data_IF_716033536152
#
_entry.id   IF_716033536152
#
_cell.length_a   1.000
_cell.length_b   1.000
_cell.length_c   1.000
_cell.angle_alpha   90.00
_cell.angle_beta   90.00
_cell.angle_gamma   90.00
#
_symmetry.space_group_name_H-M   'P 1'
#
loop_
_entity.id
_entity.type
_entity.pdbx_description
1 polymer ?
#
# COMPACT_ATOMS: atom_id res chain seq x y z
N UNK A 1 15.70 70.15 -48.94
CA UNK A 1 14.86 69.08 -47.85
C UNK A 1 13.91 68.44 -48.70
N UNK A 2 13.94 67.80 -49.68
CA UNK A 2 13.55 66.57 -50.06
C UNK A 2 14.20 65.22 -49.72
N UNK A 3 15.08 65.01 -49.79
CA UNK A 3 16.44 64.28 -49.56
C UNK A 3 16.34 63.73 -48.32
N UNK A 4 16.23 64.56 -47.10
CA UNK A 4 15.42 64.48 -45.97
C UNK A 4 14.53 63.40 -45.26
N UNK A 5 13.24 63.79 -46.00
CA UNK A 5 11.98 63.49 -45.72
C UNK A 5 12.19 61.99 -46.14
N UNK A 6 12.71 61.76 -47.46
CA UNK A 6 12.92 60.24 -48.01
C UNK A 6 14.00 59.20 -46.90
N UNK A 7 15.01 59.56 -46.23
CA UNK A 7 15.83 59.08 -45.44
C UNK A 7 15.02 58.41 -44.00
N UNK A 8 14.00 58.68 -43.36
CA UNK A 8 13.39 59.06 -42.40
C UNK A 8 12.12 58.54 -42.63
N UNK A 9 11.32 58.33 -43.93
CA UNK A 9 10.30 57.32 -43.91
C UNK A 9 10.53 56.08 -44.64
N UNK A 10 12.48 55.56 -45.28
CA UNK A 10 12.93 54.21 -44.85
C UNK A 10 13.63 53.70 -43.81
N UNK A 11 13.75 54.65 -43.03
CA UNK A 11 14.15 54.48 -41.07
C UNK A 11 13.13 53.67 -40.25
N UNK A 12 11.77 54.22 -40.29
CA UNK A 12 10.60 53.76 -39.96
C UNK A 12 9.87 52.78 -40.24
N UNK A 13 9.83 52.76 -42.14
CA UNK A 13 9.64 51.38 -42.68
C UNK A 13 10.26 50.48 -42.14
N UNK A 14 12.09 50.12 -42.15
CA UNK A 14 12.96 49.13 -41.24
C UNK A 14 12.98 48.71 -40.22
N UNK A 15 12.34 49.78 -39.05
CA UNK A 15 12.19 49.48 -37.81
C UNK A 15 10.43 48.79 -37.46
N UNK A 16 9.72 49.33 -38.04
CA UNK A 16 8.33 48.60 -38.26
C UNK A 16 8.64 47.05 -38.45
N UNK A 17 8.99 46.83 -40.34
CA UNK A 17 9.32 45.68 -40.53
C UNK A 17 10.45 44.68 -39.69
N UNK A 18 11.35 45.45 -38.86
CA UNK A 18 11.93 44.30 -37.88
C UNK A 18 11.03 44.29 -36.81
N UNK A 19 10.28 44.91 -36.36
CA UNK A 19 9.47 44.86 -34.65
C UNK A 19 8.83 43.81 -35.24
N UNK A 20 7.66 43.88 -36.47
CA UNK A 20 6.89 42.66 -37.04
C UNK A 20 6.98 41.35 -37.16
N UNK A 21 8.52 41.49 -37.33
CA UNK A 21 9.48 40.05 -37.79
C UNK A 21 9.61 39.59 -36.41
N UNK A 22 9.90 40.05 -35.36
CA UNK A 22 10.35 39.77 -34.16
C UNK A 22 9.08 39.64 -33.36
N UNK A 23 8.17 40.40 -33.21
CA UNK A 23 6.76 39.74 -33.07
C UNK A 23 6.81 38.53 -33.55
N UNK A 24 6.45 38.18 -34.57
CA UNK A 24 6.01 37.26 -35.14
C UNK A 24 7.13 35.81 -34.80
N UNK A 25 8.18 35.76 -34.59
CA UNK A 25 9.48 34.76 -34.06
C UNK A 25 9.51 34.41 -32.74
N UNK A 26 8.53 35.59 -32.24
CA UNK A 26 8.90 35.24 -30.74
C UNK A 26 6.98 34.63 -30.54
N UNK A 27 6.03 34.51 -30.80
CA UNK A 27 4.81 33.80 -30.67
C UNK A 27 4.61 32.33 -30.25
N UNK A 28 5.67 31.58 -30.94
CA UNK A 28 5.15 30.08 -31.02
C UNK A 28 5.78 29.00 -29.97
N UNK A 29 6.69 29.90 -29.12
CA UNK A 29 7.37 29.09 -28.02
C UNK A 29 6.55 28.83 -26.52
N UNK A 30 5.08 29.32 -26.57
CA UNK A 30 4.52 29.59 -24.82
C UNK A 30 3.25 28.65 -25.82
N UNK A 31 3.01 27.48 -26.48
CA UNK A 31 1.89 26.53 -26.66
C UNK A 31 2.57 25.24 -25.64
N UNK A 32 3.31 25.46 -24.64
CA UNK A 32 3.02 24.59 -23.72
C UNK A 32 1.65 24.31 -23.38
N UNK A 33 1.18 22.90 -24.05
CA UNK A 33 0.10 22.13 -23.92
C UNK A 33 -0.05 22.25 -22.21
N UNK A 34 -0.63 23.03 -21.46
CA UNK A 34 -1.60 22.81 -20.70
C UNK A 34 -3.05 21.96 -21.18
N UNK A 35 -2.97 21.44 -20.77
CA UNK A 35 -3.62 20.07 -20.28
C UNK A 35 -4.92 20.19 -20.19
N UNK A 36 -5.93 20.35 -20.62
CA UNK A 36 -6.87 20.77 -20.37
C UNK A 36 -7.26 19.98 -18.84
N UNK A 37 -8.53 20.50 -18.00
CA UNK A 37 -8.46 19.15 -17.08
C UNK A 37 -9.70 18.13 -17.53
N UNK A 38 -10.38 18.01 -19.16
CA UNK A 38 -11.18 17.53 -19.56
C UNK A 38 -10.21 16.31 -20.31
N UNK A 39 -8.71 16.74 -20.40
CA UNK A 39 -7.90 15.69 -21.44
C UNK A 39 -7.16 15.00 -19.93
N UNK A 40 -6.98 15.55 -18.90
CA UNK A 40 -6.52 14.65 -18.01
C UNK A 40 -7.84 13.80 -17.44
N UNK A 41 -9.24 14.33 -16.92
CA UNK A 41 -10.29 13.42 -16.73
C UNK A 41 -10.47 12.49 -17.67
N UNK A 42 -10.47 12.33 -18.73
CA UNK A 42 -10.69 11.31 -19.54
C UNK A 42 -9.47 10.34 -19.49
N UNK A 43 -7.83 10.76 -19.33
CA UNK A 43 -7.18 9.87 -18.96
C UNK A 43 -7.34 8.89 -17.86
N UNK A 44 -7.91 9.84 -16.83
CA UNK A 44 -8.18 8.77 -15.38
C UNK A 44 -9.24 7.90 -15.93
N UNK A 45 -10.10 8.04 -16.46
CA UNK A 45 -11.66 7.18 -16.83
C UNK A 45 -11.05 5.78 -18.06
N UNK A 46 -9.66 6.51 -18.85
CA UNK A 46 -8.89 5.38 -19.51
C UNK A 46 -8.41 4.71 -18.54
N UNK A 47 -7.22 5.11 -17.34
CA UNK A 47 -6.65 3.81 -16.33
C UNK A 47 -7.47 3.30 -15.68
N UNK A 48 -9.09 4.00 -15.15
CA UNK A 48 -9.71 3.28 -14.23
C UNK A 48 -10.36 1.53 -15.36
N UNK A 49 -10.07 1.98 -16.82
CA UNK A 49 -10.79 0.56 -17.45
C UNK A 49 -9.62 -0.10 -17.62
N UNK A 50 -8.18 0.21 -17.72
CA UNK A 50 -7.49 -0.74 -17.88
C UNK A 50 -7.41 -1.17 -16.55
N UNK A 51 -6.99 -0.94 -15.49
CA UNK A 51 -7.41 -0.93 -13.77
C UNK A 51 -8.15 -2.26 -13.88
N UNK A 52 -9.45 -1.98 -13.95
CA UNK A 52 -10.69 -3.08 -14.19
C UNK A 52 -10.26 -4.36 -14.81
N UNK A 53 -9.75 -4.18 -16.19
CA UNK A 53 -9.41 -5.24 -16.84
C UNK A 53 -8.66 -5.41 -16.29
N UNK A 54 -7.42 -5.50 -15.70
CA UNK A 54 -6.18 -6.56 -15.19
C UNK A 54 -6.62 -6.99 -13.59
N UNK A 55 -7.59 -6.49 -13.23
CA UNK A 55 -8.36 -7.23 -12.04
C UNK A 55 -8.81 -8.43 -12.39
N UNK A 56 -9.99 -8.24 -13.47
CA UNK A 56 -10.38 -9.12 -13.91
C UNK A 56 -9.61 -10.77 -14.27
N UNK A 57 -8.18 -10.12 -15.09
CA UNK A 57 -7.26 -11.01 -15.42
C UNK A 57 -6.55 -11.98 -13.75
N UNK A 58 -6.14 -10.87 -12.82
CA UNK A 58 -5.57 -11.21 -11.60
C UNK A 58 -6.64 -12.60 -11.08
N UNK A 59 -8.23 -12.17 -11.04
CA UNK A 59 -9.05 -13.28 -10.72
C UNK A 59 -9.17 -14.29 -11.50
N UNK A 60 -9.11 -14.40 -12.44
CA UNK A 60 -9.06 -15.85 -13.85
C UNK A 60 -7.73 -16.18 -13.05
N UNK A 61 -6.46 -15.69 -13.24
CA UNK A 61 -5.38 -16.31 -12.38
C UNK A 61 -5.38 -17.30 -11.10
N UNK A 62 -6.69 -16.34 -10.28
CA UNK A 62 -6.60 -17.29 -8.77
C UNK A 62 -7.35 -18.30 -8.82
N UNK A 63 -8.69 -18.44 -10.05
CA UNK A 63 -9.04 -19.49 -10.36
C UNK A 63 -8.76 -20.22 -10.85
N UNK A 64 -7.49 -20.25 -11.77
CA UNK A 64 -6.88 -21.17 -12.25
C UNK A 64 -5.76 -21.90 -11.24
N UNK A 65 -5.15 -21.39 -10.37
CA UNK A 65 -3.98 -21.75 -8.96
C UNK A 65 -4.55 -22.51 -8.61
N UNK A 66 -5.93 -21.92 -7.53
CA UNK A 66 -7.11 -22.86 -7.47
C UNK A 66 -7.52 -24.50 -7.69
N UNK A 67 -7.65 -24.10 -9.13
CA UNK A 67 -7.82 -25.64 -9.88
C UNK A 67 -6.83 -26.57 -10.11
N UNK A 68 -5.18 -25.85 -10.37
CA UNK A 68 -4.37 -26.68 -9.78
C UNK A 68 -3.75 -27.41 -8.75
N UNK A 69 -4.41 -26.38 -8.02
CA UNK A 69 -4.15 -26.96 -6.58
C UNK A 69 -4.88 -28.19 -5.91
N UNK A 70 -5.99 -28.55 -6.89
CA UNK A 70 -6.70 -29.60 -6.22
C UNK A 70 -6.11 -30.41 -7.69
N UNK A 71 -5.45 -31.10 -8.11
CA UNK A 71 -4.66 -31.94 -8.98
C UNK A 71 -3.80 -32.48 -8.34
N UNK A 72 -3.04 -33.55 -8.80
CA UNK A 72 -2.28 -34.68 -8.20
C UNK A 72 -0.81 -33.70 -8.23
N UNK A 73 0.30 -33.75 -7.26
CA UNK A 73 1.45 -33.29 -7.38
C UNK A 73 2.01 -33.44 -8.21
N UNK A 74 2.17 -33.42 -9.28
CA UNK A 74 2.69 -33.85 -10.76
C UNK A 74 4.29 -32.62 -10.74
N UNK A 75 5.20 -33.29 -11.72
CA UNK A 75 6.20 -31.78 -12.33
C UNK A 75 5.22 -30.98 -13.01
N UNK A 76 4.71 -31.43 -13.62
CA UNK A 76 3.64 -30.27 -14.83
C UNK A 76 3.19 -29.64 -13.94
N UNK A 77 2.26 -30.18 -12.72
CA UNK A 77 1.62 -28.69 -12.22
C UNK A 77 1.70 -28.28 -11.56
N UNK A 78 3.30 -28.31 -10.81
CA UNK A 78 4.32 -27.46 -10.25
C UNK A 78 4.85 -26.71 -11.02
N UNK A 79 5.12 -26.73 -12.05
CA UNK A 79 5.95 -25.76 -13.20
C UNK A 79 4.69 -25.38 -13.31
N UNK A 80 3.19 -25.64 -14.26
CA UNK A 80 2.11 -24.70 -14.04
C UNK A 80 1.86 -23.97 -13.04
N UNK A 81 1.81 -24.21 -11.98
CA UNK A 81 1.79 -23.26 -11.02
C UNK A 81 2.17 -22.09 -10.70
N UNK A 82 3.80 -22.35 -10.95
CA UNK A 82 4.91 -21.39 -11.14
C UNK A 82 4.71 -20.63 -12.09
N UNK A 83 4.13 -20.87 -13.11
CA UNK A 83 4.46 -19.85 -14.47
C UNK A 83 2.93 -19.13 -14.52
N UNK A 84 2.06 -19.43 -13.87
CA UNK A 84 1.02 -18.45 -13.44
C UNK A 84 0.45 -17.94 -12.29
N UNK A 85 1.58 -18.39 -11.14
CA UNK A 85 2.24 -17.71 -10.09
C UNK A 85 2.87 -16.20 -11.08
N UNK A 86 3.73 -16.74 -11.98
CA UNK A 86 4.26 -15.78 -12.50
C UNK A 86 3.72 -14.84 -13.49
N UNK A 87 2.34 -15.20 -14.06
CA UNK A 87 2.06 -14.44 -14.64
C UNK A 87 0.87 -13.33 -13.97
N UNK A 88 0.27 -14.16 -12.90
CA UNK A 88 -0.50 -13.16 -11.68
C UNK A 88 0.13 -12.35 -11.45
N UNK A 89 1.44 -12.49 -10.40
CA UNK A 89 2.29 -11.04 -10.28
C UNK A 89 2.66 -10.20 -11.00
N UNK A 90 3.03 -10.48 -12.22
CA UNK A 90 3.29 -9.85 -13.55
C UNK A 90 1.63 -8.56 -13.98
N UNK A 91 0.87 -9.77 -13.64
CA UNK A 91 -0.81 -8.45 -14.02
C UNK A 91 -0.48 -8.05 -12.67
N UNK A 92 -0.35 -7.93 -11.53
CA UNK A 92 -0.26 -7.52 -10.09
C UNK A 92 0.88 -6.03 -10.40
N UNK A 93 1.87 -6.42 -10.55
CA UNK A 93 2.70 -5.70 -10.97
C UNK A 93 2.66 -4.26 -11.77
N UNK A 94 1.65 -4.82 -13.30
CA UNK A 94 0.73 -4.00 -14.41
C UNK A 94 -0.71 -3.06 -13.30
N UNK A 95 -0.80 -3.51 -12.61
CA UNK A 95 -2.00 -3.21 -12.01
C UNK A 95 -1.31 -1.90 -10.78
N UNK A 96 -0.53 -2.18 -10.57
CA UNK A 96 0.54 -1.36 -9.08
C UNK A 96 0.48 -0.31 -10.21
N UNK A 97 1.56 -0.22 -11.50
CA UNK A 97 1.98 0.98 -11.96
C UNK A 97 0.73 1.57 -12.31
N UNK A 98 -0.30 1.23 -13.10
CA UNK A 98 -1.66 1.69 -13.51
C UNK A 98 -2.19 2.63 -12.48
N UNK A 99 -2.50 2.41 -11.08
CA UNK A 99 -2.90 3.23 -10.31
C UNK A 99 -1.72 4.08 -9.98
N UNK A 100 -0.85 3.86 -9.57
CA UNK A 100 0.39 4.93 -9.87
C UNK A 100 0.02 6.01 -10.78
N UNK A 101 0.13 5.53 -11.93
CA UNK A 101 -0.48 6.60 -13.12
C UNK A 101 -1.42 7.88 -12.78
N UNK A 102 -2.56 6.29 -12.84
CA UNK A 102 -4.09 6.96 -12.09
C UNK A 102 -3.73 8.11 -11.42
N UNK A 103 -2.74 7.51 -9.76
CA UNK A 103 -2.94 8.72 -8.62
C UNK A 103 -1.85 10.11 -9.05
N UNK A 104 -0.70 10.27 -10.12
CA UNK A 104 -0.10 10.63 -10.10
C UNK A 104 -0.27 12.04 -11.06
N UNK A 105 -2.23 11.61 -12.16
CA UNK A 105 -2.57 12.69 -12.69
C UNK A 105 -3.29 12.97 -11.70
N UNK A 106 -4.04 12.84 -10.56
CA UNK A 106 -5.17 13.37 -9.53
C UNK A 106 -4.24 14.39 -9.13
N UNK A 107 -2.62 13.95 -8.20
CA UNK A 107 -1.81 14.64 -7.95
C UNK A 107 -1.87 16.19 -8.91
N UNK A 108 -1.58 16.22 -10.64
CA UNK A 108 -1.24 16.97 -11.03
C UNK A 108 -2.55 17.72 -11.07
N UNK A 109 -3.90 17.18 -11.27
CA UNK A 109 -5.02 18.69 -10.86
C UNK A 109 -4.90 19.30 -9.98
N UNK A 110 -4.95 18.23 -8.16
CA UNK A 110 -4.86 18.73 -7.18
C UNK A 110 -4.14 19.83 -7.15
N UNK A 111 -2.84 20.24 -7.25
CA UNK A 111 -1.55 20.99 -7.81
C UNK A 111 -2.11 22.60 -8.18
N UNK A 112 -2.75 22.33 -9.74
CA UNK A 112 -3.74 23.18 -10.28
C UNK A 112 -4.32 23.94 -9.79
N UNK A 113 -5.31 23.03 -8.92
CA UNK A 113 -6.57 23.63 -7.88
C UNK A 113 -5.59 24.23 -7.21
N UNK A 114 -4.86 24.15 -6.10
CA UNK A 114 -4.36 24.72 -5.15
C UNK A 114 -3.33 25.97 -5.42
N UNK A 115 -3.09 26.06 -6.82
CA UNK A 115 -2.49 27.63 -7.31
C UNK A 115 -3.40 28.18 -7.58
N UNK A 116 -4.54 27.51 -8.29
CA UNK A 116 -5.77 28.38 -8.79
C UNK A 116 -6.22 29.15 -7.27
N UNK A 117 -6.42 28.33 -6.38
CA UNK A 117 -7.29 28.76 -4.80
C UNK A 117 -6.61 29.80 -3.93
N UNK A 118 -4.63 29.32 -3.81
CA UNK A 118 -4.00 30.55 -3.34
C UNK A 118 -3.82 31.51 -4.45
N UNK A 119 -3.48 31.50 -5.40
CA UNK A 119 -4.16 32.47 -6.05
C UNK A 119 -5.17 33.70 -6.07
N UNK A 120 -6.77 33.13 -5.92
CA UNK A 120 -7.69 33.54 -5.47
C UNK A 120 -7.64 34.56 -4.62
N UNK A 121 -7.13 33.76 -3.46
CA UNK A 121 -7.39 34.47 -1.87
C UNK A 121 -6.10 35.52 -2.10
N UNK A 122 -4.62 35.51 -2.67
CA UNK A 122 -4.22 36.33 -2.99
C UNK A 122 -4.91 37.88 -3.55
N UNK A 123 -5.57 37.64 -4.92
CA UNK A 123 -6.47 38.51 -5.16
C UNK A 123 -7.14 39.07 -4.26
N UNK A 124 -8.51 38.19 -3.71
CA UNK A 124 -9.40 38.95 -2.27
C UNK A 124 -8.66 39.89 -1.37
N UNK A 125 -7.15 39.09 -1.17
CA UNK A 125 -6.63 40.20 0.27
C UNK A 125 -5.99 41.45 -0.39
N UNK A 126 -5.50 41.41 -1.29
CA UNK A 126 -5.35 42.67 -2.04
C UNK A 126 -6.45 43.82 -2.31
N UNK A 127 -7.43 43.05 -2.90
CA UNK A 127 -8.91 44.21 -3.26
C UNK A 127 -9.59 44.45 -1.38
N UNK A 128 -9.59 43.66 -0.86
CA UNK A 128 -9.93 43.42 1.00
C UNK A 128 -9.09 45.32 1.59
N UNK A 129 -7.57 45.15 1.12
CA UNK A 129 -6.72 46.23 1.60
C UNK A 129 -6.81 47.37 1.19
N UNK A 130 -7.89 47.25 -0.08
CA UNK A 130 -7.69 48.64 -0.47
C UNK A 130 -9.01 48.95 -0.56
N UNK A 131 -10.03 47.84 -0.26
CA UNK A 131 -11.22 48.90 0.30
C UNK A 131 -11.57 49.15 1.57
N UNK A 132 -10.62 48.29 2.30
CA UNK A 132 -10.42 48.81 4.06
C UNK A 132 -9.35 50.18 3.85
N UNK A 133 -8.58 50.24 3.10
CA UNK A 133 -7.89 51.55 2.67
C UNK A 133 -8.74 52.68 2.85
N UNK A 134 -10.06 52.42 1.48
CA UNK A 134 -10.81 53.95 0.73
C UNK A 134 -11.84 54.22 2.48
N UNK A 135 -12.25 52.26 3.28
CA UNK A 135 -12.50 53.17 4.46
C UNK A 135 -12.30 54.14 5.39
N UNK A 136 -10.86 53.67 5.29
CA UNK A 136 -10.37 54.44 6.59
C UNK A 136 -9.42 56.22 6.08
N UNK A 137 -9.95 56.26 4.78
CA UNK A 137 -9.45 57.54 3.75
C UNK A 137 -10.68 58.34 4.27
N UNK A 138 -11.79 57.95 3.94
CA UNK A 138 -12.88 58.48 4.59
C UNK A 138 -13.33 58.60 5.93
N UNK A 139 -13.30 57.90 6.55
CA UNK A 139 -13.08 57.57 8.28
C UNK A 139 -12.19 58.59 8.77
N UNK A 140 -10.83 59.13 8.38
CA UNK A 140 -10.54 60.30 8.77
C UNK A 140 -10.66 61.87 8.37
N UNK A 141 -12.04 61.97 7.50
CA UNK A 141 -12.61 63.26 7.81
C UNK A 141 -13.72 63.53 8.66
N UNK A 142 -13.65 64.45 9.81
CA UNK A 142 -14.48 64.46 10.25
C UNK A 142 -16.08 64.74 9.54
N UNK A 143 -16.94 64.07 9.94
CA UNK A 143 -18.20 64.51 9.49
C UNK A 143 -18.49 66.45 9.45
N UNK A 144 -18.28 66.83 10.38
CA UNK A 144 -17.90 68.36 9.77
C UNK A 144 -17.26 68.67 8.67
N UNK A 145 -16.35 68.27 8.59
CA UNK A 145 -15.05 68.73 6.96
C UNK A 145 -15.83 68.42 5.88
N UNK A 146 -16.64 67.00 6.01
CA UNK A 146 -17.10 66.36 4.85
C UNK A 146 -18.47 67.19 4.65
N UNK A 147 -19.09 67.83 5.66
CA UNK A 147 -20.47 68.75 5.52
C UNK A 147 -19.98 70.35 5.41
N UNK A 148 -19.09 70.52 5.21
CA UNK A 148 -18.37 72.02 4.97
C UNK A 148 -17.76 72.23 3.40
N UNK A 149 -17.09 70.84 3.32
CA UNK A 149 -16.38 70.73 2.07
C UNK A 149 -17.29 70.81 0.62
N UNK A 150 -18.79 69.82 0.93
CA UNK A 150 -19.72 69.51 -0.21
C UNK A 150 -20.60 70.45 -0.29
N UNK A 151 -21.24 70.92 -1.54
CA UNK A 151 -21.84 72.14 -2.04
C UNK A 151 -23.13 71.31 -2.04
N UNK A 152 -23.90 70.44 -1.40
CA UNK A 152 -25.26 69.96 -1.07
C UNK A 152 -25.51 68.71 -0.54
N UNK A 153 -26.56 68.35 0.31
CA UNK A 153 -26.62 67.12 0.93
C UNK A 153 -27.06 66.11 0.13
N UNK A 154 -26.88 65.98 -1.17
CA UNK A 154 -27.28 64.80 -1.52
C UNK A 154 -25.94 63.78 -2.33
N UNK A 155 -24.67 65.02 -2.00
CA UNK A 155 -23.75 64.63 -2.15
C UNK A 155 -22.91 63.75 -1.25
N UNK A 156 -23.30 64.34 0.20
CA UNK A 156 -23.26 63.46 1.33
C UNK A 156 -23.95 61.70 1.38
N UNK A 157 -25.13 62.09 1.08
CA UNK A 157 -26.28 61.00 1.17
C UNK A 157 -25.37 59.85 0.13
N UNK A 158 -25.00 60.33 -1.06
CA UNK A 158 -24.38 59.37 -2.26
C UNK A 158 -22.99 58.30 -1.08
N UNK A 159 -22.21 59.34 -0.78
CA UNK A 159 -20.90 59.26 -0.18
C UNK A 159 -21.29 57.75 1.15
N UNK A 160 -22.43 58.66 1.96
CA UNK A 160 -22.81 57.35 2.78
C UNK A 160 -23.40 55.68 2.15
N UNK A 161 -24.38 56.03 1.20
CA UNK A 161 -24.68 54.68 0.55
C UNK A 161 -23.35 54.12 -0.46
N UNK A 162 -22.39 54.41 -0.78
CA UNK A 162 -21.46 53.85 -0.77
C UNK A 162 -20.88 53.38 0.08
N UNK A 163 -20.48 53.97 1.00
CA UNK A 163 -19.49 53.08 2.17
C UNK A 163 -20.20 52.06 2.40
N UNK A 164 -21.80 52.02 2.89
CA UNK A 164 -22.82 51.19 3.17
C UNK A 164 -22.67 50.08 2.07
N UNK A 165 -22.19 50.46 0.90
CA UNK A 165 -21.67 49.45 0.16
C UNK A 165 -20.87 48.65 -0.14
N UNK A 166 -19.50 49.49 0.08
CA UNK A 166 -18.37 49.43 0.06
C UNK A 166 -18.12 47.96 1.18
N UNK A 167 -18.84 48.85 2.47
CA UNK A 167 -19.09 47.91 3.92
C UNK A 167 -19.52 46.53 3.38
N UNK A 168 -20.76 45.83 2.71
CA UNK A 168 -21.33 44.54 2.00
C UNK A 168 -20.48 43.95 1.29
N UNK A 169 -19.84 44.38 0.46
CA UNK A 169 -19.31 44.25 -0.38
C UNK A 169 -17.61 43.18 0.19
N UNK A 170 -17.04 44.23 1.53
CA UNK A 170 -15.99 43.60 2.29
C UNK A 170 -16.37 42.81 2.97
N UNK A 171 -18.06 42.39 3.36
CA UNK A 171 -18.29 41.39 4.51
C UNK A 171 -18.55 39.88 3.23
N UNK A 172 -18.67 40.26 1.85
CA UNK A 172 -18.98 39.23 0.98
C UNK A 172 -17.49 38.74 0.73
N UNK A 173 -16.57 39.52 0.64
CA UNK A 173 -15.39 38.96 0.31
C UNK A 173 -14.80 38.66 1.26
N UNK A 174 -14.86 38.81 2.56
CA UNK A 174 -14.72 37.86 3.81
C UNK A 174 -14.97 36.73 3.71
N UNK A 175 -16.17 36.38 4.10
CA UNK A 175 -17.05 35.22 3.34
C UNK A 175 -16.36 34.11 2.76
N UNK A 176 -16.00 34.86 1.42
CA UNK A 176 -15.84 34.01 0.32
C UNK A 176 -14.07 33.56 0.26
N UNK A 177 -13.13 34.45 0.89
CA UNK A 177 -12.01 34.08 1.67
C UNK A 177 -12.32 32.69 2.54
N UNK A 178 -13.08 33.54 3.68
CA UNK A 178 -12.93 31.67 4.42
C UNK A 178 -13.15 30.96 4.24
N UNK A 179 -14.30 30.96 3.12
CA UNK A 179 -14.84 29.63 1.99
C UNK A 179 -13.58 29.14 1.17
N UNK A 180 -12.93 30.00 0.26
CA UNK A 180 -11.53 29.46 -0.66
C UNK A 180 -10.53 28.69 0.55
N UNK A 181 -10.52 29.70 1.48
CA UNK A 181 -9.46 29.29 2.90
C UNK A 181 -9.28 27.73 3.06
N UNK A 182 -10.77 27.31 2.75
CA UNK A 182 -11.47 26.12 3.96
C UNK A 182 -11.40 24.91 2.89
N UNK A 183 -11.68 25.36 1.32
CA UNK A 183 -11.53 24.62 0.58
C UNK A 183 -9.96 24.32 -0.06
N UNK A 184 -8.93 25.37 0.14
CA UNK A 184 -7.39 25.21 -0.08
C UNK A 184 -6.97 24.29 0.78
N UNK A 185 -7.17 24.13 2.20
CA UNK A 185 -6.55 23.27 3.14
C UNK A 185 -7.41 21.74 2.77
N UNK A 186 -8.90 21.64 2.22
CA UNK A 186 -9.26 20.49 1.60
C UNK A 186 -8.43 19.86 1.11
N UNK A 187 -8.26 20.91 -0.39
CA UNK A 187 -7.40 20.21 -1.46
C UNK A 187 -5.83 19.89 -0.89
N UNK A 188 -5.45 20.70 0.32
CA UNK A 188 -4.07 20.10 0.83
C UNK A 188 -4.11 18.52 1.20
N UNK A 189 -5.18 18.33 1.87
CA UNK A 189 -5.34 16.98 2.79
C UNK A 189 -5.09 16.54 1.71
N UNK A 190 -6.16 16.19 0.84
CA UNK A 190 -6.83 15.17 -0.13
C UNK A 190 -5.04 14.78 -1.26
N UNK A 191 -4.41 16.26 -1.13
CA UNK A 191 -2.94 16.14 -1.97
C UNK A 191 -2.01 15.03 -0.82
N UNK A 192 -1.93 15.41 -0.14
CA UNK A 192 -1.36 14.16 1.18
C UNK A 192 -1.40 12.95 1.06
N UNK A 193 -3.08 12.68 1.06
CA UNK A 193 -3.13 11.38 0.99
C UNK A 193 -3.00 11.00 0.02
N UNK A 194 -2.94 11.45 -1.31
CA UNK A 194 -2.49 11.02 -2.59
C UNK A 194 -1.00 11.02 -2.78
N UNK A 195 -0.14 11.39 -2.59
CA UNK A 195 1.45 10.96 -2.06
C UNK A 195 1.31 9.80 -1.21
N UNK A 196 0.66 9.78 0.01
CA UNK A 196 1.34 8.38 1.00
C UNK A 196 0.62 7.51 0.03
N UNK A 197 -0.24 7.54 -0.81
CA UNK A 197 -1.04 6.46 -1.58
C UNK A 197 0.51 5.79 -2.78
N UNK A 198 0.73 6.99 -3.33
CA UNK A 198 1.75 6.95 -4.15
C UNK A 198 3.29 5.59 -3.61
N UNK A 199 3.49 6.31 -2.11
CA UNK A 199 4.72 5.72 -1.34
C UNK A 199 4.39 4.73 -1.47
N UNK A 200 3.25 3.73 -0.92
CA UNK A 200 2.44 2.57 -0.73
C UNK A 200 2.66 1.86 -1.79
N UNK A 201 1.92 2.40 -3.07
CA UNK A 201 1.56 1.67 -4.26
C UNK A 201 3.04 1.24 -4.80
N UNK A 202 4.51 2.33 -4.36
CA UNK A 202 5.62 2.15 -4.81
C UNK A 202 6.51 0.93 -4.25
N UNK A 203 6.22 0.83 -2.81
CA UNK A 203 6.96 0.02 -1.97
C UNK A 203 5.82 -1.37 -2.49
N UNK A 204 5.14 -1.28 -2.64
CA UNK A 204 4.63 -3.03 -2.99
C UNK A 204 4.77 -3.33 -4.50
N UNK A 205 4.98 -2.20 -5.34
CA UNK A 205 5.64 -2.73 -6.64
C UNK A 205 6.88 -3.32 -6.43
N UNK A 206 7.80 -2.89 -5.64
CA UNK A 206 9.09 -3.22 -5.26
C UNK A 206 9.25 -4.91 -4.77
N UNK A 207 8.03 -4.91 -3.85
CA UNK A 207 8.16 -5.94 -3.24
C UNK A 207 7.25 -7.11 -4.39
N UNK A 208 6.41 -6.77 -4.84
CA UNK A 208 5.87 -7.76 -6.27
C UNK A 208 6.95 -7.91 -7.07
N UNK A 209 8.48 -7.62 -7.51
CA UNK A 209 8.66 -7.90 -8.28
C UNK A 209 10.00 -8.61 -7.89
N UNK A 210 10.58 -8.52 -6.75
CA UNK A 210 11.35 -9.36 -5.53
C UNK A 210 10.65 -10.55 -5.84
N UNK A 211 9.41 -11.01 -5.71
CA UNK A 211 8.54 -12.18 -5.70
C UNK A 211 8.38 -12.73 -6.97
N UNK A 212 8.41 -11.87 -7.57
CA UNK A 212 8.48 -12.59 -9.59
C UNK A 212 10.03 -13.20 -9.26
N UNK A 213 11.37 -12.55 -9.15
CA UNK A 213 12.27 -12.79 -9.26
C UNK A 213 12.65 -14.36 -8.25
N UNK A 214 11.84 -13.87 -7.36
CA UNK A 214 12.07 -15.65 -6.21
C UNK A 214 11.29 -16.75 -6.98
N UNK A 215 10.01 -16.54 -7.25
CA UNK A 215 9.60 -17.66 -8.08
C UNK A 215 10.01 -18.19 -9.15
N UNK A 216 10.88 -16.95 -10.21
CA UNK A 216 11.64 -17.70 -11.19
C UNK A 216 12.81 -18.33 -11.11
N UNK A 217 13.66 -18.15 -9.82
CA UNK A 217 14.40 -19.18 -8.95
C UNK A 217 14.19 -20.29 -8.81
N UNK A 218 12.92 -20.32 -8.16
CA UNK A 218 12.80 -21.39 -7.79
C UNK A 218 12.12 -22.54 -8.67
N UNK A 219 11.76 -21.90 -10.07
CA UNK A 219 11.12 -22.51 -11.36
C UNK A 219 12.46 -23.18 -11.46
N UNK A 220 13.32 -22.64 -12.12
CA UNK A 220 15.08 -22.87 -12.63
C UNK A 220 15.34 -23.92 -11.62
N UNK A 221 15.49 -24.00 -10.38
CA UNK A 221 15.70 -24.80 -9.25
C UNK A 221 15.29 -26.20 -9.21
N UNK A 222 13.87 -26.16 -9.49
CA UNK A 222 12.99 -27.33 -9.68
C UNK A 222 13.51 -27.79 -10.82
N UNK A 223 13.07 -27.73 -12.11
CA UNK A 223 13.89 -27.76 -13.47
C UNK A 223 15.28 -28.27 -13.38
N UNK A 224 16.27 -28.03 -12.80
CA UNK A 224 17.26 -28.04 -12.49
C UNK A 224 17.81 -29.57 -11.20
N UNK A 225 16.89 -29.91 -10.44
CA UNK A 225 16.68 -31.02 -9.47
C UNK A 225 16.16 -31.63 -9.92
N UNK A 226 15.01 -31.56 -11.04
CA UNK A 226 14.34 -33.07 -11.39
C UNK A 226 15.12 -33.19 -12.78
N UNK A 227 15.56 -32.55 -13.72
CA UNK A 227 16.07 -32.51 -14.78
C UNK A 227 14.89 -33.39 -15.91
N UNK A 228 14.01 -31.99 -15.64
CA UNK A 228 12.46 -32.25 -16.19
C UNK A 228 12.23 -33.69 -16.24
N UNK A 229 12.02 -34.34 -15.15
CA UNK A 229 11.88 -36.04 -15.32
C UNK A 229 10.62 -35.63 -14.34
N UNK A 230 10.04 -36.73 -14.30
CA UNK A 230 8.77 -36.61 -13.13
C UNK A 230 8.82 -37.91 -12.41
N UNK A 231 9.70 -38.78 -12.65
CA UNK A 231 10.24 -39.67 -11.97
C UNK A 231 11.17 -39.40 -10.70
N UNK A 232 12.07 -37.98 -11.33
CA UNK A 232 12.95 -37.41 -10.45
C UNK A 232 12.11 -36.36 -9.43
N UNK A 233 11.26 -36.45 -9.87
CA UNK A 233 10.08 -35.29 -9.31
C UNK A 233 9.84 -36.17 -7.91
N UNK A 234 8.77 -37.02 -8.15
CA UNK A 234 8.25 -38.19 -7.42
C UNK A 234 9.63 -38.55 -6.12
N UNK A 235 10.57 -38.69 -6.51
CA UNK A 235 11.48 -39.34 -5.53
C UNK A 235 11.98 -37.76 -4.65
N UNK A 236 12.03 -36.50 -5.10
CA UNK A 236 11.95 -35.34 -4.56
C UNK A 236 10.92 -35.46 -3.88
N UNK A 237 9.56 -35.73 -3.76
CA UNK A 237 8.60 -35.47 -3.09
C UNK A 237 8.65 -36.24 -1.85
N UNK A 238 8.68 -37.50 -2.14
CA UNK A 238 9.13 -38.84 -1.49
C UNK A 238 10.10 -38.46 -0.19
N UNK A 239 11.25 -37.79 -0.78
CA UNK A 239 12.24 -37.86 -0.29
C UNK A 239 11.86 -36.24 1.02
N UNK A 240 10.95 -35.00 0.75
CA UNK A 240 10.95 -34.64 1.33
C UNK A 240 9.79 -34.46 2.32
N UNK A 241 8.73 -35.21 2.06
CA UNK A 241 7.88 -35.66 2.33
C UNK A 241 8.32 -36.75 3.91
N UNK A 242 9.70 -37.74 3.71
CA UNK A 242 10.00 -38.20 5.16
C UNK A 242 10.40 -37.13 5.66
N UNK A 243 11.49 -36.57 4.87
CA UNK A 243 12.15 -35.65 5.91
C UNK A 243 11.30 -34.31 6.60
N UNK A 244 10.27 -34.07 6.02
CA UNK A 244 9.25 -33.33 6.88
C UNK A 244 8.95 -34.42 8.29
N UNK A 245 8.23 -35.51 8.18
CA UNK A 245 7.67 -35.92 8.96
C UNK A 245 8.53 -36.11 9.98
N UNK A 246 9.90 -36.45 10.08
CA UNK A 246 11.36 -36.40 10.77
C UNK A 246 11.21 -35.43 11.74
N UNK A 247 11.36 -33.90 10.72
CA UNK A 247 11.18 -32.72 11.26
C UNK A 247 10.14 -32.70 11.77
N UNK A 248 8.80 -32.69 11.85
CA UNK A 248 7.96 -32.80 12.82
C UNK A 248 8.27 -33.29 14.12
N UNK A 249 8.60 -34.41 13.93
CA UNK A 249 8.84 -35.81 14.97
C UNK A 249 10.24 -34.88 15.97
N UNK A 250 10.84 -34.41 14.95
CA UNK A 250 11.80 -33.48 15.78
C UNK A 250 12.17 -32.22 16.62
N UNK A 251 11.05 -31.43 16.10
CA UNK A 251 10.31 -30.29 16.50
C UNK A 251 9.41 -30.36 18.06
N UNK A 252 8.79 -31.50 17.71
CA UNK A 252 7.56 -32.14 18.57
C UNK A 252 8.43 -32.32 19.91
N UNK A 253 9.22 -32.99 19.65
CA UNK A 253 10.90 -33.57 20.84
C UNK A 253 11.54 -32.57 21.52
N UNK A 254 11.31 -31.36 20.97
CA UNK A 254 11.92 -30.02 21.93
C UNK A 254 10.77 -29.39 22.55
N UNK A 255 9.59 -28.75 21.65
CA UNK A 255 8.43 -28.45 22.34
C UNK A 255 8.12 -29.36 23.70
N UNK A 256 7.87 -30.59 23.61
CA UNK A 256 7.70 -31.56 24.82
C UNK A 256 8.52 -31.33 25.85
N UNK A 257 9.50 -30.65 25.97
CA UNK A 257 11.05 -30.91 27.09
C UNK A 257 10.39 -29.11 27.30
N UNK A 258 9.65 -28.21 27.03
CA UNK A 258 9.57 -27.13 27.45
C UNK A 258 8.10 -27.05 28.61
N UNK A 259 8.04 -26.12 29.35
CA UNK A 259 7.07 -26.54 30.44
C UNK A 259 6.91 -24.23 30.08
N UNK A 260 5.31 -24.75 30.32
CA UNK A 260 4.59 -23.44 30.18
C UNK A 260 3.82 -23.59 31.66
N UNK A 261 3.01 -22.05 32.02
CA UNK A 261 2.25 -22.83 33.22
C UNK A 261 1.52 -21.42 32.44
N UNK A 262 -0.21 -21.80 32.04
CA UNK A 262 -0.75 -20.96 31.28
C UNK A 262 -2.09 -20.31 31.97
N UNK A 263 -1.91 -18.95 32.35
CA UNK A 263 -3.12 -18.00 33.24
C UNK A 263 -4.13 -18.26 32.10
N UNK A 264 -5.28 -18.34 31.98
CA UNK A 264 -6.50 -18.17 31.18
C UNK A 264 -6.95 -16.62 31.59
N UNK A 265 -6.87 -15.86 32.75
CA UNK A 265 -7.23 -14.82 33.19
C UNK A 265 -6.50 -13.50 32.51
N UNK A 266 -5.42 -13.86 31.84
CA UNK A 266 -4.17 -12.78 31.34
C UNK A 266 -4.81 -12.87 29.64
N UNK A 267 -5.39 -13.63 29.18
CA UNK A 267 -5.56 -13.94 27.61
C UNK A 267 -6.92 -12.76 27.12
N UNK A 268 -6.60 -12.24 26.20
CA UNK A 268 -8.09 -11.43 26.02
C UNK A 268 -8.73 -12.02 25.07
N UNK A 269 -10.00 -11.46 25.44
CA UNK A 269 -11.00 -11.70 24.38
C UNK A 269 -11.11 -11.88 23.30
N UNK A 270 -12.59 -12.58 22.57
CA UNK A 270 -12.72 -12.54 21.08
C UNK A 270 -12.68 -11.06 20.48
N UNK A 271 -11.90 -10.97 19.11
CA UNK A 271 -11.48 -9.83 18.28
C UNK A 271 -10.34 -9.25 18.21
N UNK A 272 -9.27 -9.94 19.78
CA UNK A 272 -8.29 -8.84 20.26
C UNK A 272 -6.99 -9.21 19.05
N UNK A 273 -7.55 -9.96 18.03
CA UNK A 273 -6.38 -10.23 17.11
C UNK A 273 -7.61 -9.49 15.53
N UNK A 274 -7.00 -8.79 14.09
CA UNK A 274 -7.26 -8.82 13.58
C UNK A 274 -7.34 -10.22 12.42
N UNK A 275 -7.96 -9.87 11.04
CA UNK A 275 -7.09 -10.87 10.34
C UNK A 275 -6.27 -10.69 9.90
N UNK A 276 -5.46 -11.92 9.25
CA UNK A 276 -3.90 -11.40 8.73
C UNK A 276 -4.19 -11.13 7.52
N UNK A 277 -5.00 -11.33 6.71
CA UNK A 277 -5.55 -11.45 5.39
C UNK A 277 -6.90 -10.65 5.06
N UNK A 278 -6.73 -9.88 3.75
CA UNK A 278 -8.10 -8.94 3.25
C UNK A 278 -8.89 -10.00 2.89
N UNK A 279 -8.86 -10.88 2.38
CA UNK A 279 -9.82 -12.11 2.07
C UNK A 279 -9.79 -13.18 2.57
N UNK A 280 -10.33 -13.46 3.80
CA UNK A 280 -10.59 -14.27 4.41
C UNK A 280 -11.24 -15.69 3.77
N UNK A 281 -10.62 -17.20 3.79
CA UNK A 281 -10.53 -18.08 3.30
C UNK A 281 -10.34 -18.90 4.29
N UNK A 282 -10.84 -20.11 5.20
CA UNK A 282 -10.12 -20.84 6.17
C UNK A 282 -10.29 -22.29 5.67
N UNK A 283 -8.75 -22.76 5.12
CA UNK A 283 -8.32 -24.35 4.47
C UNK A 283 -8.48 -25.30 5.63
N UNK A 284 -7.78 -24.53 6.81
CA UNK A 284 -7.23 -25.85 7.99
C UNK A 284 -7.52 -25.14 9.32
N UNK A 285 -8.38 -25.43 10.18
CA UNK A 285 -8.33 -25.40 11.71
C UNK A 285 -7.74 -25.69 12.37
N UNK A 286 -6.99 -25.03 13.70
CA UNK A 286 -6.31 -25.70 14.61
C UNK A 286 -6.35 -26.98 15.40
N UNK A 287 -5.87 -27.45 15.97
CA UNK A 287 -5.79 -28.45 16.69
C UNK A 287 -6.05 -30.20 15.99
N UNK A 288 -6.90 -30.97 16.75
CA UNK A 288 -6.93 -32.53 15.76
C UNK A 288 -8.24 -32.28 14.78
N UNK A 289 -7.82 -32.73 13.79
CA UNK A 289 -8.83 -32.71 12.66
C UNK A 289 -8.54 -33.56 11.75
N UNK A 290 -9.28 -34.27 11.05
CA UNK A 290 -9.44 -35.05 9.81
C UNK A 290 -8.28 -34.66 9.22
N UNK A 291 -8.11 -33.83 8.59
CA UNK A 291 -7.41 -33.64 7.82
C UNK A 291 -5.41 -33.28 8.60
N UNK A 292 -5.90 -33.18 9.74
CA UNK A 292 -4.72 -32.66 10.63
C UNK A 292 -4.12 -34.46 11.19
N UNK A 293 -4.85 -35.17 11.23
CA UNK A 293 -4.81 -36.63 11.36
C UNK A 293 -4.02 -37.03 10.36
N UNK A 294 -4.50 -36.68 8.69
CA UNK A 294 -3.58 -37.21 7.38
C UNK A 294 -2.39 -36.31 7.35
N UNK A 295 -2.35 -35.19 7.39
CA UNK A 295 -1.18 -34.73 6.68
C UNK A 295 -0.04 -34.37 8.09
N UNK A 296 -0.16 -34.30 9.33
CA UNK A 296 0.85 -34.07 10.61
C UNK A 296 1.21 -35.93 11.21
N UNK A 297 2.24 -35.49 11.48
CA UNK A 297 2.91 -36.47 11.86
C UNK A 297 2.47 -36.70 13.60
N UNK A 298 1.93 -35.49 14.28
CA UNK A 298 1.59 -35.12 15.52
C UNK A 298 -0.03 -35.44 15.41
N UNK A 299 -0.42 -35.21 14.46
CA UNK A 299 -2.09 -35.49 14.05
C UNK A 299 -2.79 -34.19 14.33
N UNK A 300 -2.06 -33.33 15.16
CA UNK A 300 -2.96 -31.82 15.30
C UNK A 300 -2.01 -30.55 14.95
N UNK A 301 -2.72 -30.11 14.44
CA UNK A 301 -2.09 -29.04 13.59
C UNK A 301 -1.61 -27.30 14.77
N UNK A 302 -1.04 -26.70 14.45
CA UNK A 302 -0.40 -25.53 15.49
C UNK A 302 -1.37 -24.29 15.43
N UNK A 303 -2.24 -24.03 13.94
CA UNK A 303 -2.79 -23.32 13.87
C UNK A 303 -3.86 -22.79 12.78
N UNK A 304 -4.25 -22.02 12.17
CA UNK A 304 -5.01 -22.10 11.61
C UNK A 304 -3.99 -21.69 9.81
N UNK A 305 -4.81 -22.33 8.83
CA UNK A 305 -4.34 -22.33 7.71
C UNK A 305 -5.34 -21.58 6.95
N UNK A 306 -4.85 -20.05 6.26
CA UNK A 306 -6.06 -19.36 5.01
C UNK A 306 -5.50 -19.58 3.85
N UNK A 307 -6.29 -19.59 2.26
CA UNK A 307 -5.88 -19.82 1.08
C UNK A 307 -5.54 -18.64 1.17
N UNK A 308 -3.99 -18.44 0.40
CA UNK A 308 -3.60 -17.21 0.02
C UNK A 308 -2.39 -17.68 -1.42
N UNK A 309 -3.05 -16.76 -2.38
CA UNK A 309 -2.07 -16.94 -3.62
C UNK A 309 -0.43 -16.53 -2.85
N UNK A 310 0.80 -16.87 -3.53
CA UNK A 310 1.61 -16.14 -3.92
C UNK A 310 2.20 -14.89 -3.97
N UNK A 311 2.25 -13.90 -2.91
CA UNK A 311 2.46 -12.66 -2.39
C UNK A 311 1.33 -11.97 -2.49
N UNK A 312 0.20 -12.77 -1.73
CA UNK A 312 -0.81 -12.17 -1.11
C UNK A 312 -0.22 -11.21 0.35
N UNK A 313 -0.43 -9.88 0.48
CA UNK A 313 -0.03 -9.35 2.00
C UNK A 313 -0.71 -9.72 2.93
N UNK A 314 0.55 -10.28 3.87
CA UNK A 314 -0.18 -10.34 4.86
C UNK A 314 0.32 -10.14 6.06
N UNK A 315 -0.97 -9.20 7.36
CA UNK A 315 -1.04 -8.06 8.25
C UNK A 315 -0.68 -8.82 9.27
N UNK A 316 0.30 -7.23 10.23
CA UNK A 316 -0.29 -7.62 11.59
C UNK A 316 -1.54 -8.11 12.14
N UNK A 317 -1.88 -8.79 12.96
CA UNK A 317 -3.09 -9.28 13.37
C UNK A 317 -3.27 -7.97 14.94
N UNK A 318 -2.11 -7.54 15.34
CA UNK A 318 -2.25 -6.66 16.61
C UNK A 318 -1.12 -5.64 16.61
N UNK A 319 -1.33 -4.40 17.39
CA UNK A 319 0.02 -4.41 17.32
C UNK A 319 1.05 -4.71 18.58
N UNK A 320 2.32 -4.40 17.95
CA UNK A 320 3.42 -5.31 18.80
C UNK A 320 4.93 -5.44 18.12
N UNK A 321 6.07 -6.34 18.52
CA UNK A 321 7.10 -6.36 18.32
C UNK A 321 7.90 -7.69 17.58
N UNK A 322 8.28 -7.26 16.62
CA UNK A 322 8.93 -8.30 15.84
C UNK A 322 9.94 -9.36 16.09
N UNK A 323 9.67 -9.87 16.74
CA UNK A 323 11.17 -10.84 17.96
C UNK A 323 12.06 -11.70 17.28
N UNK A 324 11.07 -11.82 15.82
CA UNK A 324 11.60 -12.87 14.87
C UNK A 324 11.64 -12.94 13.57
N UNK A 325 12.47 -13.16 12.36
CA UNK A 325 12.22 -13.98 11.10
C UNK A 325 13.62 -14.67 11.38
N UNK A 326 12.39 -15.75 10.09
CA UNK A 326 13.71 -16.16 9.55
C UNK A 326 13.03 -17.41 8.59
N UNK A 327 13.51 -17.84 8.39
CA UNK A 327 13.82 -19.26 6.97
C UNK A 327 14.81 -20.42 6.91
N UNK A 328 13.47 -21.27 7.65
CA UNK A 328 14.03 -22.78 7.74
C UNK A 328 14.74 -23.27 6.29
N UNK A 329 13.77 -23.10 5.09
CA UNK A 329 14.29 -23.48 3.60
C UNK A 329 16.14 -23.06 3.39
N UNK A 330 16.37 -22.44 3.86
CA UNK A 330 17.93 -21.81 4.16
C UNK A 330 18.58 -22.78 4.10
N UNK A 331 18.27 -23.49 5.64
CA UNK A 331 19.38 -24.60 6.04
C UNK A 331 18.84 -26.07 5.56
N UNK A 332 17.41 -26.56 5.62
CA UNK A 332 16.89 -27.63 5.28
C UNK A 332 15.52 -27.35 4.91
N UNK A 333 15.54 -27.61 3.39
CA UNK A 333 14.68 -27.54 2.29
C UNK A 333 13.58 -28.32 2.61
N UNK A 334 12.01 -27.83 2.82
CA UNK A 334 11.00 -28.46 3.23
C UNK A 334 10.68 -28.36 4.73
N UNK A 335 11.22 -27.36 5.40
CA UNK A 335 11.64 -27.84 6.65
C UNK A 335 10.51 -27.09 7.39
N UNK A 336 9.23 -27.19 8.28
CA UNK A 336 9.14 -26.09 9.50
C UNK A 336 8.06 -25.09 8.19
N UNK A 337 8.28 -24.15 9.11
CA UNK A 337 7.67 -22.78 8.54
C UNK A 337 8.04 -22.33 7.50
N UNK A 338 8.83 -22.86 6.62
CA UNK A 338 9.88 -21.84 5.54
C UNK A 338 10.36 -20.34 5.87
N UNK A 339 9.98 -19.92 5.32
CA UNK A 339 9.78 -18.28 6.20
C UNK A 339 9.36 -18.16 6.83
N UNK A 340 9.19 -17.32 7.52
CA UNK A 340 8.30 -17.07 9.13
C UNK A 340 9.18 -15.51 9.60
N UNK A 341 7.70 -15.08 10.22
CA UNK A 341 7.56 -13.74 11.03
C UNK A 341 6.75 -14.03 12.32
N UNK A 342 8.07 -13.71 13.66
CA UNK A 342 7.14 -14.27 14.57
C UNK A 342 6.98 -12.65 15.72
N UNK A 343 6.11 -12.13 15.78
CA UNK A 343 5.75 -11.27 16.61
C UNK A 343 4.66 -11.30 17.79
N UNK A 344 5.07 -10.85 18.73
CA UNK A 344 5.03 -10.61 19.95
C UNK A 344 4.31 -9.28 20.22
N UNK A 345 2.76 -9.66 20.59
CA UNK A 345 1.93 -8.44 20.91
C UNK A 345 1.50 -7.71 22.03
N UNK A 346 1.28 -6.42 22.38
CA UNK A 346 1.03 -5.70 23.53
C UNK A 346 0.13 -6.31 24.14
N UNK A 347 -1.04 -7.35 23.52
CA UNK A 347 -2.38 -7.58 24.44
C UNK A 347 -2.02 -8.61 24.76
N UNK A 348 -0.92 -9.30 24.86
CA UNK A 348 -0.64 -10.43 25.96
C UNK A 348 -0.27 -11.74 25.13
N UNK A 349 -0.87 -11.74 23.66
CA UNK A 349 -0.56 -12.59 22.64
C UNK A 349 0.83 -12.64 21.87
N UNK A 350 1.04 -13.83 20.95
CA UNK A 350 2.14 -13.83 20.08
C UNK A 350 1.32 -14.97 18.65
N UNK A 351 2.38 -14.24 17.69
CA UNK A 351 1.51 -14.95 16.43
C UNK A 351 3.49 -15.11 15.66
N UNK A 352 3.02 -16.46 15.07
CA UNK A 352 3.68 -16.83 13.66
C UNK A 352 3.45 -17.34 12.69
N UNK A 353 3.44 -16.31 11.46
CA UNK A 353 3.09 -16.37 9.95
C UNK A 353 4.09 -17.35 9.33
N UNK A 354 3.81 -18.63 8.67
CA UNK A 354 4.45 -19.51 7.96
C UNK A 354 4.42 -19.53 6.58
N UNK A 355 5.29 -20.08 5.68
CA UNK A 355 4.88 -20.24 3.94
C UNK A 355 5.34 -19.47 3.33
N UNK A 356 6.03 -17.78 3.75
CA UNK A 356 5.76 -16.58 3.04
C UNK A 356 6.74 -16.56 2.03
N UNK A 357 6.44 -15.74 1.18
CA UNK A 357 7.50 -15.62 -0.13
C UNK A 357 8.30 -14.58 0.35
N UNK A 358 8.10 -13.52 0.78
CA UNK A 358 9.27 -12.24 0.59
C UNK A 358 8.38 -11.75 2.12
N UNK A 359 9.45 -11.67 2.97
CA UNK A 359 9.17 -11.03 4.52
C UNK A 359 9.60 -9.54 4.23
N UNK A 360 8.63 -8.42 4.73
CA UNK A 360 9.06 -7.41 4.61
C UNK A 360 9.42 -6.84 5.71
N UNK A 361 9.14 -7.28 6.95
CA UNK A 361 9.52 -6.71 8.38
C UNK A 361 11.08 -7.41 8.46
N UNK A 362 11.26 -6.54 9.74
CA UNK A 362 12.41 -6.34 11.01
C UNK A 362 12.16 -6.92 11.73
N UNK A 363 13.59 -7.36 12.57
CA UNK A 363 13.97 -7.90 13.67
C UNK A 363 13.67 -6.61 14.62
N UNK A 364 13.06 -6.62 15.71
CA UNK A 364 13.10 -5.33 16.44
C UNK A 364 11.90 -4.22 15.65
N UNK A 365 11.41 -4.34 14.49
CA UNK A 365 10.80 -3.59 14.19
C UNK A 365 9.36 -3.71 14.98
N UNK A 366 8.97 -2.17 15.45
CA UNK A 366 7.40 -2.23 15.68
C UNK A 366 6.16 -1.95 14.80
N UNK A 367 5.05 -2.88 14.77
CA UNK A 367 4.24 -2.96 14.04
C UNK A 367 3.16 -2.25 14.14
N UNK A 368 2.07 -1.60 13.76
CA UNK A 368 0.44 -1.63 13.97
C UNK A 368 -0.20 -2.47 13.85
N UNK A 369 -1.70 -2.66 14.32
CA UNK A 369 -2.65 -3.77 13.64
C UNK A 369 -2.38 -3.00 12.17
N UNK A 370 -2.73 -4.42 11.46
CA UNK A 370 -2.91 -3.78 10.05
C UNK A 370 -1.61 -4.16 9.04
N UNK A 371 -0.48 -3.35 9.51
CA UNK A 371 0.62 -3.44 8.65
C UNK A 371 1.07 -4.47 8.16
N UNK A 372 1.42 -4.54 6.57
CA UNK A 372 2.54 -5.52 5.70
C UNK A 372 3.69 -5.89 6.37
N UNK A 373 3.68 -6.97 6.96
CA UNK A 373 4.70 -7.29 7.64
C UNK A 373 5.61 -8.72 6.62
N UNK A 374 4.81 -8.94 5.84
CA UNK A 374 5.18 -10.18 4.74
C UNK A 374 4.31 -10.55 3.74
N UNK A 375 4.22 -11.27 2.76
CA UNK A 375 3.72 -11.86 1.83
C UNK A 375 3.85 -13.32 2.26
N UNK A 376 2.45 -14.20 1.62
CA UNK A 376 2.24 -15.31 1.66
C UNK A 376 2.92 -16.32 0.66
N UNK A 377 3.14 -17.53 0.66
CA UNK A 377 4.08 -18.30 -0.33
C UNK A 377 3.74 -19.70 -0.38
N UNK A 378 4.46 -20.60 -0.39
CA UNK A 378 4.45 -21.87 -0.45
C UNK A 378 6.38 -22.51 -0.17
N UNK A 379 6.56 -21.54 0.96
CA UNK A 379 8.16 -22.17 1.36
C UNK A 379 8.12 -23.42 2.95
N UNK A 380 8.92 -23.75 3.00
CA UNK A 380 9.01 -25.02 3.94
C UNK A 380 8.17 -25.80 3.66
N UNK A 381 7.24 -26.64 4.41
CA UNK A 381 6.33 -27.51 4.73
C UNK A 381 5.34 -27.31 3.79
N UNK A 382 5.01 -27.39 2.93
CA UNK A 382 3.17 -27.06 2.17
C UNK A 382 2.79 -27.99 1.21
N UNK A 383 1.87 -28.49 1.05
CA UNK A 383 1.19 -28.85 -0.16
C UNK A 383 0.54 -27.97 -1.11
N UNK A 384 0.72 -26.33 -0.78
CA UNK A 384 0.45 -25.81 -2.11
C UNK A 384 0.41 -24.37 -1.41
N UNK A 385 0.35 -23.14 -2.07
CA UNK A 385 0.17 -21.80 -1.59
C UNK A 385 -0.98 -21.55 -0.70
N UNK A 386 -0.26 -20.91 0.41
CA UNK A 386 -1.59 -20.83 1.45
C UNK A 386 -0.47 -19.84 2.92
N UNK A 387 -1.29 -19.20 4.05
CA UNK A 387 -0.86 -18.65 4.92
C UNK A 387 -1.01 -19.63 6.33
N UNK A 388 -0.28 -20.14 6.78
CA UNK A 388 -0.20 -20.26 8.09
C UNK A 388 0.11 -19.53 9.11
N UNK A 389 -1.16 -19.60 9.82
CA UNK A 389 -0.58 -18.42 11.61
C UNK A 389 -1.11 -19.05 12.61
N UNK A 390 0.00 -19.05 13.36
CA UNK A 390 0.15 -19.82 15.24
C UNK A 390 0.12 -18.66 15.73
N UNK A 391 -1.05 -18.66 16.58
CA UNK A 391 -1.21 -17.89 18.02
C UNK A 391 -0.32 -18.58 19.48
N UNK A 392 0.41 -18.12 20.25
CA UNK A 392 0.90 -18.17 21.37
C UNK A 392 0.28 -17.44 22.44
N UNK A 393 0.55 -17.90 23.81
CA UNK A 393 0.32 -16.81 24.54
C UNK A 393 1.35 -16.21 24.99
N UNK A 394 1.43 -14.87 24.94
CA UNK A 394 2.66 -14.39 25.35
C UNK A 394 3.60 -14.30 26.34
N UNK A 395 5.13 -14.21 25.69
CA UNK A 395 5.77 -14.65 26.46
C UNK A 395 6.42 -16.33 26.78
N UNK A 396 5.50 -17.25 25.73
CA UNK A 396 5.41 -18.71 25.92
C UNK A 396 5.91 -18.93 24.92
N UNK A 397 6.41 -18.11 23.83
CA UNK A 397 7.24 -18.73 22.28
C UNK A 397 8.43 -17.92 22.08
N UNK A 398 9.60 -18.87 22.16
CA UNK A 398 10.73 -17.88 21.91
C UNK A 398 11.59 -18.10 20.65
N UNK A 399 12.19 -18.03 20.10
CA UNK A 399 12.87 -17.87 18.77
C UNK A 399 14.44 -18.65 19.37
N UNK A 400 14.47 -19.92 19.08
CA UNK A 400 15.43 -21.02 19.41
C UNK A 400 15.98 -21.51 17.91
N UNK A 401 17.76 -21.32 18.36
CA UNK A 401 18.35 -21.97 17.34
C UNK A 401 18.92 -23.87 18.25
N UNK A 402 18.26 -24.74 17.50
CA UNK A 402 18.82 -26.00 17.86
C UNK A 402 19.48 -27.11 16.42
N UNK A 403 20.23 -28.03 16.67
CA UNK A 403 21.13 -29.02 16.21
C UNK A 403 19.59 -29.58 14.90
N UNK A 404 19.80 -30.07 14.26
CA UNK A 404 18.70 -30.66 13.19
C UNK A 404 19.30 -32.29 13.53
N UNK A 405 18.60 -33.22 13.97
CA UNK A 405 18.83 -34.90 13.99
C UNK A 405 18.44 -35.01 12.57
N UNK A 406 17.53 -34.60 11.79
CA UNK A 406 16.88 -34.79 10.84
C UNK A 406 17.37 -34.30 9.60
N UNK A 407 18.38 -33.36 9.74
CA UNK A 407 19.02 -32.61 8.32
C UNK A 407 20.29 -32.18 9.21
N UNK A 408 21.05 -33.74 9.17
CA UNK A 408 22.33 -33.96 9.23
C UNK A 408 23.62 -33.00 9.38
N UNK A 409 24.18 -32.29 10.56
CA UNK A 409 24.82 -31.42 10.24
C UNK A 409 24.61 -29.77 9.94
N UNK A 410 23.36 -30.13 10.16
CA UNK A 410 22.49 -28.44 9.90
C UNK A 410 22.28 -27.99 11.60
N UNK A 411 21.63 -26.57 11.51
CA UNK A 411 20.61 -26.20 12.42
C UNK A 411 19.74 -25.51 11.86
N UNK A 412 18.66 -25.76 12.74
CA UNK A 412 17.03 -24.83 12.51
C UNK A 412 16.83 -23.92 13.67
N UNK A 413 16.56 -22.77 13.10
CA UNK A 413 16.50 -21.51 13.68
C UNK A 413 14.63 -21.90 13.62
N UNK A 414 13.78 -21.71 14.40
CA UNK A 414 12.09 -21.03 14.33
C UNK A 414 11.63 -20.65 15.86
N UNK A 415 10.16 -20.45 16.20
CA UNK A 415 9.85 -20.19 17.09
C UNK A 415 9.62 -21.53 17.48
N UNK A 416 9.23 -21.80 18.80
CA UNK A 416 9.26 -23.12 19.75
C UNK A 416 8.49 -22.62 21.06
N UNK A 417 7.39 -23.29 21.19
CA UNK A 417 6.56 -22.99 22.43
C UNK A 417 5.96 -24.26 23.01
N UNK A 418 5.93 -24.87 24.42
CA UNK A 418 5.37 -25.44 24.92
C UNK A 418 4.16 -25.92 24.37
N UNK A 419 3.84 -27.01 24.31
CA UNK A 419 2.76 -27.96 23.66
C UNK A 419 1.07 -26.69 24.08
N UNK A 420 1.29 -26.13 25.40
CA UNK A 420 -0.40 -26.07 26.30
C UNK A 420 -0.24 -24.62 25.70
N UNK A 421 0.73 -23.79 25.40
CA UNK A 421 0.92 -22.61 25.05
C UNK A 421 0.76 -22.09 23.79
N UNK A 422 0.89 -23.22 22.88
CA UNK A 422 -0.08 -23.12 21.44
C UNK A 422 -2.26 -23.25 21.39
N UNK A 423 -2.40 -21.69 21.27
CA UNK A 423 -3.54 -21.25 21.85
C UNK A 423 -4.50 -21.31 20.05
N UNK A 424 -6.04 -21.42 20.30
CA UNK A 424 -6.81 -21.83 19.14
C UNK A 424 -6.88 -20.27 18.39
N UNK A 425 -6.23 -19.52 17.43
CA UNK A 425 -6.85 -18.51 16.51
C UNK A 425 -7.98 -17.92 16.47
N UNK A 426 -8.97 -18.93 16.53
CA UNK A 426 -10.36 -18.41 16.36
C UNK A 426 -11.18 -17.74 17.50
N UNK A 427 -10.32 -18.37 18.52
CA UNK A 427 -11.20 -17.90 19.61
C UNK A 427 -10.67 -16.36 19.75
N UNK A 428 -9.82 -15.91 19.48
CA UNK A 428 -9.16 -14.20 19.51
C UNK A 428 -9.08 -13.23 18.28
N UNK A 429 -9.76 -14.23 16.66
CA UNK A 429 -10.05 -13.23 16.02
C UNK A 429 -11.23 -13.09 15.88
N UNK A 430 -11.83 -11.75 14.88
CA UNK A 430 -13.10 -11.41 14.66
C UNK A 430 -13.95 -13.09 14.52
N UNK A 431 -15.37 -12.73 14.39
CA UNK A 431 -16.76 -13.96 13.69
C UNK A 431 -15.92 -14.20 12.68
N UNK A 432 -16.00 -15.27 12.09
CA UNK A 432 -16.20 -15.77 10.97
C UNK A 432 -17.59 -15.72 10.42
N UNK A 433 -17.53 -15.35 9.14
CA UNK A 433 -19.45 -15.62 8.49
C UNK A 433 -18.86 -16.06 7.41
N UNK A 434 -19.02 -17.45 6.92
CA UNK A 434 -18.77 -17.92 5.92
C UNK A 434 -19.86 -17.42 4.90
#
# INVERSE_FOLDING_TARGET
MKQYQDYKKLFLNKIYGFLFVTVLVFIPVFFIYAQTAEEVQNKIEQKNADIANLEKEIDRYKSELNSIGKQKNTLSSSIKELDVTKSKLNADISLSNKKIDKVNLELGNLSSDIGQKEFAIDNNKLALMLDLRRISEFEQKSLTENLLSNDNLASIWNTIDNMQSIRGAILSKMQDLKKVKGELEYTKTETELAKNEINRLKAQLADEKKIVENNAKEKNLLLKKTKNNESSYQDLLKNRTALKNALEKEVESYESQLKFILDPKKLPGVGALSWPLDDIYITQLFGRTVDAARLYASGSHSGVDFRASVGTPVNAMSAGVVIGIGDTDSTCPGASFGKWVFIEYDNGLASTFGHLSLIKATEGQRVSRGDVVAYSGATGHVTGPHLHATVYAGGAAEVKTFPSKSCAGKTLTQPLAAKNAYLDPMLYLPPYKK
#
